data_IF_033660856738
#
_entry.id   IF_033660856738
#
_cell.length_a   1.000
_cell.length_b   1.000
_cell.length_c   1.000
_cell.angle_alpha   90.00
_cell.angle_beta   90.00
_cell.angle_gamma   90.00
#
_symmetry.space_group_name_H-M   'P 1'
#
loop_
_entity.id
_entity.type
_entity.pdbx_description
1 polymer ?
#
# COMPACT_ATOMS: atom_id res chain seq x y z
N UNK A 1 48.04 -20.51 -10.35
CA UNK A 1 49.32 -20.12 -10.20
C UNK A 1 49.12 -18.59 -10.01
N UNK A 2 48.73 -18.15 -9.38
CA UNK A 2 48.58 -16.63 -8.65
C UNK A 2 48.23 -16.61 -6.86
N UNK A 3 48.28 -17.57 -6.51
CA UNK A 3 48.16 -17.83 -5.11
C UNK A 3 49.69 -17.80 -4.02
N UNK A 4 50.42 -17.58 -4.53
CA UNK A 4 51.69 -18.16 -3.41
C UNK A 4 52.83 -16.77 -3.60
N UNK A 5 52.37 -15.91 -3.84
CA UNK A 5 53.45 -14.42 -3.31
C UNK A 5 52.67 -13.43 -2.50
N UNK A 6 51.89 -13.38 -1.78
CA UNK A 6 51.66 -12.80 -0.50
C UNK A 6 52.14 -12.65 0.84
N UNK A 7 52.69 -13.88 0.89
CA UNK A 7 52.92 -14.51 2.35
C UNK A 7 54.57 -13.98 2.52
N UNK A 8 55.53 -13.69 1.92
CA UNK A 8 56.81 -13.07 2.11
C UNK A 8 57.04 -11.92 2.27
N UNK A 9 56.44 -11.00 2.32
CA UNK A 9 56.91 -9.48 2.62
C UNK A 9 56.86 -9.19 4.29
N UNK A 10 56.57 -10.01 5.25
CA UNK A 10 56.50 -9.75 6.52
C UNK A 10 57.58 -10.40 7.71
N UNK A 11 58.78 -10.47 7.07
CA UNK A 11 59.46 -11.34 7.93
C UNK A 11 61.05 -10.25 7.52
N UNK A 12 60.94 -8.79 7.79
CA UNK A 12 62.31 -8.62 8.32
C UNK A 12 62.21 -6.97 8.54
N UNK A 13 61.93 -7.07 10.14
CA UNK A 13 62.73 -5.90 10.60
C UNK A 13 63.26 -6.36 12.19
N UNK A 14 64.53 -6.21 11.91
CA UNK A 14 65.67 -6.46 13.72
C UNK A 14 65.04 -5.54 14.66
N UNK A 15 64.87 -6.65 15.36
CA UNK A 15 64.92 -5.99 16.98
C UNK A 15 66.15 -5.26 17.63
N UNK A 16 66.45 -4.01 17.81
CA UNK A 16 67.27 -3.50 19.03
C UNK A 16 66.23 -3.06 20.48
N UNK A 17 67.34 -3.85 21.24
CA UNK A 17 66.62 -3.21 22.89
C UNK A 17 66.95 -1.87 23.36
N UNK A 18 66.05 -1.06 23.27
CA UNK A 18 65.54 0.18 23.93
C UNK A 18 65.50 0.25 25.23
N UNK A 19 66.48 0.17 26.79
CA UNK A 19 66.13 0.08 28.07
C UNK A 19 65.44 1.56 28.41
N UNK A 20 64.46 1.75 28.58
CA UNK A 20 63.98 3.13 29.20
C UNK A 20 62.51 2.73 29.97
N UNK A 21 62.17 2.54 31.32
CA UNK A 21 60.95 2.47 32.11
C UNK A 21 60.36 3.46 32.30
N UNK A 22 59.38 3.69 31.20
CA UNK A 22 58.23 4.75 31.20
C UNK A 22 57.16 4.03 31.60
N UNK A 23 56.28 3.94 33.16
CA UNK A 23 55.40 3.09 33.32
C UNK A 23 54.10 4.39 32.73
N UNK A 24 53.80 3.75 31.27
CA UNK A 24 52.41 4.38 30.95
C UNK A 24 51.41 4.00 31.47
N UNK A 25 50.76 4.44 32.16
CA UNK A 25 49.19 4.28 33.01
C UNK A 25 48.36 4.39 31.85
N UNK A 26 48.31 3.00 31.41
CA UNK A 26 47.10 2.73 30.83
C UNK A 26 45.28 2.72 31.35
N UNK A 27 45.27 4.18 31.53
CA UNK A 27 43.70 4.50 32.41
C UNK A 27 42.89 3.26 30.73
N UNK A 28 42.37 2.14 31.31
CA UNK A 28 41.40 1.28 30.71
C UNK A 28 40.38 2.26 30.13
N UNK A 29 40.24 2.31 29.29
CA UNK A 29 39.27 3.17 28.47
C UNK A 29 38.34 2.18 28.32
N UNK A 30 37.32 1.95 29.23
CA UNK A 30 35.79 1.36 29.25
C UNK A 30 34.85 1.48 28.60
N UNK A 31 35.04 0.99 27.39
CA UNK A 31 33.69 1.31 26.23
C UNK A 31 32.61 0.71 26.54
N UNK A 32 31.76 1.14 26.63
CA UNK A 32 30.20 0.85 26.65
C UNK A 32 29.46 0.96 25.76
N UNK A 33 28.83 -0.13 25.04
CA UNK A 33 28.11 -0.59 24.23
C UNK A 33 26.40 -0.18 24.60
N UNK A 34 25.89 0.78 23.97
CA UNK A 34 24.77 1.72 24.43
C UNK A 34 23.61 0.95 23.20
N UNK A 35 22.34 0.36 23.63
CA UNK A 35 21.48 0.18 23.03
C UNK A 35 20.27 1.01 22.63
N UNK A 36 20.69 1.59 20.98
CA UNK A 36 19.52 2.70 20.56
C UNK A 36 18.31 1.87 20.57
N UNK A 37 17.15 2.98 20.68
CA UNK A 37 15.91 2.41 20.64
C UNK A 37 14.83 3.23 20.22
N UNK A 38 13.59 2.88 19.37
CA UNK A 38 12.88 4.03 18.27
C UNK A 38 12.03 4.71 19.57
N UNK A 39 12.23 5.99 19.96
CA UNK A 39 11.20 6.27 20.86
C UNK A 39 9.55 6.82 19.70
N UNK A 40 8.80 7.19 20.71
CA UNK A 40 7.07 7.84 20.03
C UNK A 40 8.05 8.96 18.86
N UNK A 41 7.67 8.81 18.04
CA UNK A 41 7.89 9.74 17.09
C UNK A 41 6.36 10.73 16.37
N UNK A 42 5.39 10.65 17.24
CA UNK A 42 4.42 11.13 17.13
C UNK A 42 2.84 10.76 17.27
N UNK A 43 1.84 10.90 17.17
CA UNK A 43 0.35 10.73 17.68
C UNK A 43 -0.05 9.49 16.45
N UNK A 44 0.26 8.36 17.21
CA UNK A 44 -0.63 6.88 16.80
C UNK A 44 0.47 6.05 15.73
N UNK A 45 1.14 6.52 16.03
CA UNK A 45 2.94 5.82 15.37
C UNK A 45 3.39 4.57 15.94
N UNK A 46 2.53 3.05 15.79
CA UNK A 46 3.37 2.30 16.20
C UNK A 46 4.61 1.57 15.51
N UNK A 47 4.33 1.65 14.13
CA UNK A 47 5.84 1.19 13.21
C UNK A 47 6.12 2.25 12.32
N UNK A 48 7.22 1.78 11.66
CA UNK A 48 7.93 2.47 10.59
C UNK A 48 9.04 1.67 9.67
N UNK A 49 9.06 2.33 8.57
CA UNK A 49 9.61 1.55 7.59
C UNK A 49 11.27 2.34 7.37
N UNK A 50 12.35 1.46 7.79
CA UNK A 50 13.76 2.09 7.77
C UNK A 50 13.32 2.03 5.71
N UNK A 51 13.61 3.55 5.38
CA UNK A 51 14.08 3.69 4.01
C UNK A 51 15.37 4.39 3.69
N UNK A 52 16.19 4.85 4.41
CA UNK A 52 17.85 4.75 4.47
C UNK A 52 18.57 4.89 5.97
N UNK A 53 19.64 4.36 5.47
CA UNK A 53 20.76 4.23 7.00
C UNK A 53 21.69 5.24 5.94
N UNK A 54 21.85 6.38 7.04
CA UNK A 54 23.01 7.40 6.49
C UNK A 54 24.02 7.69 7.77
N UNK A 55 24.72 6.12 8.44
CA UNK A 55 25.40 6.18 8.74
C UNK A 55 25.83 4.24 8.76
N UNK A 56 27.26 3.89 8.54
CA UNK A 56 27.23 2.29 8.67
C UNK A 56 27.70 2.20 9.25
N UNK A 57 27.88 0.77 9.82
CA UNK A 57 29.11 0.23 11.03
C UNK A 57 30.65 0.19 10.61
N UNK A 58 30.94 1.02 12.12
CA UNK A 58 32.11 1.41 12.20
C UNK A 58 32.49 3.03 11.80
N UNK A 59 31.46 3.66 11.14
CA UNK A 59 31.23 5.31 11.29
C UNK A 59 31.24 6.12 12.77
N UNK A 60 31.73 6.92 12.67
CA UNK A 60 31.37 7.95 13.97
C UNK A 60 30.16 8.70 14.14
N UNK A 61 29.82 8.44 15.23
CA UNK A 61 28.67 9.21 15.12
C UNK A 61 28.58 10.30 15.93
N UNK A 62 28.16 11.87 16.02
CA UNK A 62 27.94 13.04 16.88
C UNK A 62 26.52 12.70 17.33
N UNK A 63 26.28 13.33 19.04
CA UNK A 63 25.41 13.60 18.88
C UNK A 63 24.14 14.64 18.45
N UNK A 64 22.67 14.09 18.25
CA UNK A 64 21.69 15.01 17.25
C UNK A 64 22.20 14.63 15.82
N UNK A 65 23.26 13.60 15.45
CA UNK A 65 23.72 13.70 13.97
C UNK A 65 22.96 12.64 13.25
N UNK A 66 22.05 12.56 12.32
CA UNK A 66 21.28 11.58 11.98
C UNK A 66 21.63 10.17 11.13
N UNK A 67 20.63 9.17 12.32
CA UNK A 67 21.69 7.67 12.23
C UNK A 67 20.74 6.46 10.37
N UNK A 68 19.47 7.27 11.00
CA UNK A 68 18.44 6.53 9.57
C UNK A 68 17.28 7.37 9.27
N UNK A 69 17.06 7.44 8.12
CA UNK A 69 15.95 8.02 7.75
C UNK A 69 14.62 6.84 7.63
N UNK A 70 13.37 7.12 8.14
CA UNK A 70 12.01 6.33 8.25
C UNK A 70 11.17 6.83 7.84
N UNK A 71 9.97 6.25 7.31
CA UNK A 71 8.93 6.41 6.48
C UNK A 71 7.77 5.81 7.63
N UNK A 72 6.92 6.47 7.85
CA UNK A 72 5.66 6.33 8.68
C UNK A 72 4.78 6.56 7.61
N UNK A 73 3.01 5.79 7.89
CA UNK A 73 2.32 6.44 6.91
C UNK A 73 1.53 7.84 6.52
N UNK A 74 2.57 9.11 7.44
CA UNK A 74 2.09 10.05 7.19
C UNK A 74 3.67 11.30 7.02
N UNK A 75 4.70 10.63 6.86
CA UNK A 75 5.91 11.34 6.85
C UNK A 75 7.05 11.04 6.67
N UNK A 76 8.05 10.90 6.28
CA UNK A 76 9.17 10.35 6.44
C UNK A 76 10.01 11.79 7.50
N UNK A 77 10.82 11.12 8.51
CA UNK A 77 11.65 11.58 9.30
C UNK A 77 13.04 10.63 10.19
N UNK A 78 13.67 11.74 10.13
CA UNK A 78 15.30 11.47 10.39
C UNK A 78 15.19 11.10 12.32
N UNK A 79 15.56 9.53 12.22
CA UNK A 79 16.14 9.57 13.66
C UNK A 79 17.33 9.08 13.61
N UNK A 80 18.02 10.43 15.01
CA UNK A 80 19.48 11.28 15.55
C UNK A 80 19.56 10.65 16.73
N UNK A 81 21.16 10.66 16.39
CA UNK A 81 21.96 10.12 17.84
C UNK A 81 21.51 10.58 19.02
N UNK A 82 21.16 10.27 20.38
CA UNK A 82 21.41 10.73 21.34
C UNK A 82 23.14 10.68 22.01
N UNK A 83 23.79 10.12 21.63
CA UNK A 83 25.28 9.26 22.46
C UNK A 83 26.19 9.80 21.09
N UNK A 84 27.33 10.17 21.55
CA UNK A 84 28.86 10.31 20.79
C UNK A 84 29.20 9.10 21.20
N UNK A 85 29.95 8.86 19.33
CA UNK A 85 30.21 7.44 19.54
C UNK A 85 30.46 6.83 18.54
N UNK A 86 30.83 5.21 18.04
CA UNK A 86 30.86 4.85 17.18
C UNK A 86 29.81 3.90 16.67
N UNK A 87 29.46 3.59 15.56
CA UNK A 87 27.85 2.53 15.03
C UNK A 87 28.58 1.37 14.91
N UNK A 88 28.51 0.17 16.28
CA UNK A 88 28.85 -0.90 16.12
C UNK A 88 27.80 -2.18 15.20
N UNK A 89 26.57 -1.89 15.24
CA UNK A 89 25.88 -3.05 15.20
C UNK A 89 24.39 -2.36 14.65
N UNK A 90 24.32 -2.56 13.20
CA UNK A 90 22.82 -2.37 12.71
C UNK A 90 21.55 -3.95 13.19
N UNK A 91 20.76 -3.60 14.01
CA UNK A 91 19.81 -4.81 13.63
C UNK A 91 19.11 -5.06 12.50
N UNK A 92 18.85 -4.42 11.68
CA UNK A 92 17.54 -3.83 11.12
C UNK A 92 18.60 -3.68 9.62
N UNK A 93 17.42 -3.81 8.30
CA UNK A 93 18.49 -3.39 7.17
C UNK A 93 17.41 -2.08 6.58
N UNK A 94 17.66 -1.39 5.24
CA UNK A 94 16.92 -0.90 4.70
C UNK A 94 15.87 -1.92 4.09
N UNK A 95 14.75 -0.83 4.22
CA UNK A 95 12.98 -1.63 3.31
C UNK A 95 12.85 -2.66 4.88
N UNK A 96 13.19 -2.76 6.31
CA UNK A 96 12.78 -3.35 7.26
C UNK A 96 11.47 -2.50 7.96
N UNK A 97 10.91 -3.09 8.76
CA UNK A 97 10.11 -2.40 9.79
C UNK A 97 10.06 -2.42 11.65
N UNK A 98 10.41 -1.54 11.43
CA UNK A 98 11.08 -0.95 12.87
C UNK A 98 9.76 -0.51 13.99
N UNK A 99 9.17 -1.36 14.86
CA UNK A 99 8.43 -0.83 15.77
C UNK A 99 8.74 -0.03 17.05
N UNK A 100 7.71 0.85 17.35
CA UNK A 100 7.90 1.71 18.67
C UNK A 100 8.73 1.01 19.95
N UNK A 101 9.32 1.42 20.05
CA UNK A 101 9.84 1.07 21.54
C UNK A 101 11.04 -0.22 21.16
N UNK A 102 11.16 -0.35 20.21
CA UNK A 102 12.00 -1.58 19.80
C UNK A 102 13.55 -1.40 19.23
N UNK A 103 14.73 -2.32 19.69
CA UNK A 103 16.04 -1.57 19.42
C UNK A 103 16.10 -2.27 17.93
N UNK A 104 17.24 -0.46 16.74
CA UNK A 104 17.56 -1.41 15.94
C UNK A 104 19.13 -0.92 15.68
N UNK A 105 19.98 -0.07 17.06
CA UNK A 105 21.50 -0.19 16.70
C UNK A 105 21.91 -0.03 17.75
N UNK A 106 23.43 -0.45 17.79
CA UNK A 106 24.34 -0.58 18.77
C UNK A 106 25.43 0.36 18.88
N UNK A 107 25.63 1.83 19.73
CA UNK A 107 26.63 2.66 19.66
C UNK A 107 27.46 2.40 20.92
N UNK A 108 29.24 2.41 20.48
CA UNK A 108 30.21 2.69 21.29
C UNK A 108 30.14 3.61 21.84
N UNK A 109 30.22 4.27 23.05
CA UNK A 109 30.02 5.05 23.78
C UNK A 109 30.92 5.93 24.77
N UNK A 110 31.55 6.77 24.74
CA UNK A 110 32.90 7.19 25.89
C UNK A 110 32.00 8.21 26.95
N UNK A 111 30.91 8.18 26.86
CA UNK A 111 29.95 9.33 27.58
C UNK A 111 29.48 8.72 29.19
N UNK A 112 29.38 9.21 30.24
CA UNK A 112 29.22 8.58 31.16
C UNK A 112 27.64 9.00 31.38
N UNK A 113 27.19 7.91 30.92
CA UNK A 113 25.42 7.90 30.78
C UNK A 113 24.87 7.80 32.24
N UNK A 114 24.18 8.84 32.73
CA UNK A 114 23.43 8.67 33.98
C UNK A 114 22.46 7.79 33.49
N UNK A 115 22.09 7.10 33.78
CA UNK A 115 21.11 5.92 33.71
C UNK A 115 19.60 6.48 34.71
N UNK A 116 19.19 7.16 33.78
CA UNK A 116 17.31 7.59 34.23
C UNK A 116 16.98 5.73 34.39
N UNK A 117 16.51 5.00 34.86
CA UNK A 117 15.89 4.06 35.10
C UNK A 117 14.46 4.35 35.23
N UNK A 118 13.66 4.38 34.00
CA UNK A 118 12.41 4.71 34.13
C UNK A 118 11.83 2.90 34.16
N UNK A 119 12.30 2.38 35.55
CA UNK A 119 10.94 1.11 35.57
C UNK A 119 10.78 1.78 36.77
N UNK A 120 9.18 2.24 36.42
CA UNK A 120 8.23 2.19 37.75
C UNK A 120 8.10 0.59 38.18
N UNK A 121 8.60 0.72 39.54
CA UNK A 121 8.91 -0.45 40.42
C UNK A 121 7.26 -0.41 41.26
N UNK A 122 6.55 -1.02 40.31
CA UNK A 122 4.84 -1.27 41.26
C UNK A 122 4.93 -1.79 42.63
N UNK A 123 5.30 -1.43 43.86
CA UNK A 123 5.12 -2.43 44.75
C UNK A 123 4.13 -2.75 45.20
N UNK A 124 3.75 -4.36 45.22
CA UNK A 124 2.63 -4.99 46.25
C UNK A 124 1.82 -4.02 47.30
N UNK A 125 1.10 -3.53 47.91
CA UNK A 125 0.63 -3.47 49.14
C UNK A 125 -1.01 -4.09 49.00
N UNK A 126 -1.31 -5.02 49.91
CA UNK A 126 -2.55 -5.49 49.56
C UNK A 126 -3.37 -4.55 50.65
N UNK A 127 -4.61 -4.56 50.23
CA UNK A 127 -5.76 -4.68 51.33
C UNK A 127 -6.74 -4.67 50.51
N UNK A 128 -7.94 -5.74 50.59
CA UNK A 128 -8.74 -5.49 51.00
C UNK A 128 -9.87 -4.78 50.50
N UNK A 129 -11.14 -4.95 49.77
CA UNK A 129 -13.12 -4.51 50.16
C UNK A 129 -13.85 -3.96 49.27
N UNK A 130 -14.75 -5.03 48.40
CA UNK A 130 -15.80 -4.46 48.25
C UNK A 130 -16.50 -3.28 46.98
N UNK A 131 -17.09 -4.26 46.48
CA UNK A 131 -18.31 -4.13 45.30
C UNK A 131 -18.40 -2.91 44.67
N UNK A 132 -19.40 -3.39 43.61
CA UNK A 132 -19.86 -2.84 42.82
C UNK A 132 -20.06 -2.02 41.62
N UNK A 133 -20.56 -2.82 40.63
CA UNK A 133 -21.52 -2.14 39.36
C UNK A 133 -21.07 -0.98 38.09
N UNK A 134 -21.01 -2.19 37.07
CA UNK A 134 -21.66 -1.62 35.83
C UNK A 134 -20.72 -0.91 35.04
N UNK A 135 -20.61 -1.34 33.54
CA UNK A 135 -20.73 -1.44 32.54
C UNK A 135 -19.44 -0.58 31.69
N UNK A 136 -19.05 -1.17 30.67
CA UNK A 136 -19.19 -1.32 29.08
C UNK A 136 -18.43 -1.21 28.35
N UNK A 137 -18.70 -2.46 27.68
CA UNK A 137 -18.51 -2.65 26.03
C UNK A 137 -16.74 -2.87 25.65
N UNK A 138 -16.31 -4.09 25.97
CA UNK A 138 -15.59 -4.79 25.07
C UNK A 138 -16.02 -4.58 23.60
N UNK A 139 -15.46 -4.82 23.05
CA UNK A 139 -15.12 -4.93 21.45
C UNK A 139 -14.66 -6.67 21.21
N UNK A 140 -15.80 -7.29 20.66
CA UNK A 140 -15.85 -8.96 20.60
C UNK A 140 -14.52 -8.85 19.34
N UNK A 141 -14.05 -10.02 19.87
CA UNK A 141 -12.94 -10.97 18.80
C UNK A 141 -13.86 -12.26 18.77
N UNK A 142 -14.33 -12.31 17.99
CA UNK A 142 -15.24 -14.17 17.94
C UNK A 142 -13.64 -14.86 18.02
N UNK A 143 -13.72 -15.03 19.28
CA UNK A 143 -12.95 -16.93 19.29
C UNK A 143 -13.89 -17.56 20.43
N UNK A 144 -14.99 -18.34 20.44
CA UNK A 144 -15.22 -19.17 21.89
C UNK A 144 -14.64 -19.92 21.85
N UNK A 145 -13.86 -19.18 22.71
CA UNK A 145 -12.80 -20.09 23.97
C UNK A 145 -13.67 -21.05 24.83
N UNK A 146 -13.72 -22.43 24.63
CA UNK A 146 -13.73 -22.48 26.18
C UNK A 146 -12.74 -22.66 27.22
N UNK A 147 -12.50 -21.94 28.20
CA UNK A 147 -11.83 -21.21 28.99
C UNK A 147 -11.57 -22.25 30.08
N UNK A 148 -11.85 -23.87 29.97
CA UNK A 148 -11.64 -24.70 30.49
C UNK A 148 -10.66 -26.00 30.42
N UNK A 149 -9.17 -25.14 29.51
CA UNK A 149 -8.26 -26.05 29.30
C UNK A 149 -7.28 -25.99 30.43
N UNK A 150 -6.87 -26.76 31.02
CA UNK A 150 -5.60 -26.79 32.50
C UNK A 150 -4.48 -27.37 31.26
N UNK A 151 -3.15 -26.84 31.72
CA UNK A 151 -2.36 -27.07 31.12
C UNK A 151 -1.06 -26.61 31.86
N UNK A 152 -0.11 -27.02 32.42
CA UNK A 152 1.14 -26.63 33.26
C UNK A 152 1.74 -25.51 32.98
N UNK A 153 2.43 -24.68 33.23
CA UNK A 153 3.66 -23.53 32.71
C UNK A 153 4.43 -23.78 31.90
N UNK A 154 5.27 -25.71 31.95
CA UNK A 154 5.93 -25.70 30.77
C UNK A 154 5.26 -25.85 29.74
N UNK A 155 4.35 -26.76 29.41
CA UNK A 155 3.28 -26.91 28.43
C UNK A 155 3.22 -25.47 27.47
N UNK A 156 2.48 -24.75 28.22
CA UNK A 156 2.12 -23.46 27.95
C UNK A 156 3.45 -22.96 26.95
N UNK A 157 4.81 -23.28 27.67
CA UNK A 157 5.67 -22.20 26.86
C UNK A 157 6.29 -22.86 26.08
N UNK A 158 6.02 -24.66 25.88
CA UNK A 158 6.27 -25.44 24.74
C UNK A 158 5.29 -25.25 23.61
N UNK A 159 3.91 -25.04 24.04
CA UNK A 159 2.69 -24.48 22.81
C UNK A 159 2.94 -23.00 22.89
N UNK A 160 3.33 -22.36 23.08
CA UNK A 160 4.39 -21.25 22.15
C UNK A 160 5.44 -21.16 21.46
N UNK A 161 6.32 -22.03 21.75
CA UNK A 161 7.39 -22.50 20.96
C UNK A 161 6.91 -22.93 19.29
N UNK A 162 5.83 -23.59 19.93
CA UNK A 162 5.69 -24.96 18.72
C UNK A 162 4.48 -24.44 17.62
N UNK A 163 3.71 -22.41 18.78
CA UNK A 163 3.00 -21.81 17.87
C UNK A 163 1.37 -22.64 17.90
N UNK A 164 1.32 -23.68 18.58
CA UNK A 164 0.22 -24.27 18.84
C UNK A 164 -0.57 -23.58 19.79
N UNK A 165 -2.12 -23.66 19.07
CA UNK A 165 -3.15 -23.44 20.26
C UNK A 165 -3.41 -24.75 21.21
N UNK A 166 -3.85 -24.71 22.70
CA UNK A 166 -3.61 -25.80 23.49
C UNK A 166 -5.26 -25.97 23.51
N UNK A 167 -6.59 -24.97 22.89
CA UNK A 167 -7.51 -25.24 22.64
C UNK A 167 -7.81 -26.70 21.57
N UNK A 168 -7.10 -25.94 20.42
CA UNK A 168 -6.97 -27.09 19.39
C UNK A 168 -6.40 -28.60 19.67
N UNK A 169 -5.57 -28.58 20.79
CA UNK A 169 -4.67 -29.67 21.53
C UNK A 169 -6.02 -30.80 21.88
N UNK A 170 -6.57 -29.38 23.14
CA UNK A 170 -7.84 -29.93 23.83
C UNK A 170 -9.24 -30.88 23.32
N UNK A 171 -9.70 -30.18 22.02
CA UNK A 171 -10.27 -30.58 21.06
C UNK A 171 -10.16 -31.66 20.28
N UNK A 172 -9.19 -31.94 19.61
CA UNK A 172 -8.16 -32.98 19.44
C UNK A 172 -7.97 -34.29 20.08
N UNK A 173 -8.07 -34.20 21.66
CA UNK A 173 -7.76 -35.49 21.75
C UNK A 173 -8.89 -35.48 22.94
N UNK A 174 -10.43 -34.62 23.11
CA UNK A 174 -11.16 -34.10 23.62
C UNK A 174 -10.97 -34.50 25.15
N UNK A 175 -9.82 -33.83 25.75
CA UNK A 175 -9.23 -33.49 27.06
C UNK A 175 -9.20 -31.89 27.63
N UNK A 176 -10.05 -32.15 28.60
CA UNK A 176 -9.41 -30.45 29.41
C UNK A 176 -7.82 -30.41 30.01
N UNK A 177 -7.51 -31.35 30.32
CA UNK A 177 -6.25 -31.74 30.72
C UNK A 177 -5.18 -31.77 30.01
N UNK A 178 -4.29 -31.02 29.48
CA UNK A 178 -3.05 -31.07 28.49
C UNK A 178 -1.78 -31.68 28.71
N UNK A 179 -1.29 -32.91 28.38
CA UNK A 179 -0.02 -32.57 28.71
C UNK A 179 1.09 -32.56 28.18
N UNK A 180 2.20 -33.03 28.17
CA UNK A 180 3.12 -32.33 27.36
C UNK A 180 3.32 -33.06 25.99
N UNK A 181 3.15 -35.06 26.35
CA UNK A 181 3.01 -35.63 25.49
C UNK A 181 1.81 -35.57 24.17
N UNK A 182 0.21 -35.07 25.31
CA UNK A 182 -0.58 -34.58 24.27
C UNK A 182 -0.15 -33.52 23.11
N UNK A 183 0.66 -32.70 23.68
CA UNK A 183 1.11 -31.53 22.73
C UNK A 183 2.38 -31.83 21.51
N UNK A 184 2.79 -32.98 22.24
CA UNK A 184 4.08 -33.47 21.35
C UNK A 184 3.73 -34.23 20.18
N UNK A 185 2.44 -35.08 20.47
CA UNK A 185 1.80 -36.12 19.87
C UNK A 185 0.84 -35.27 18.49
N UNK A 186 0.10 -33.87 19.39
CA UNK A 186 -0.69 -33.02 18.29
C UNK A 186 -0.08 -32.35 17.23
N UNK A 187 1.45 -31.90 17.85
CA UNK A 187 2.52 -31.19 17.06
C UNK A 187 2.87 -32.44 15.67
N UNK A 188 3.53 -33.54 16.17
CA UNK A 188 3.96 -34.71 15.23
C UNK A 188 2.90 -34.97 14.40
N UNK A 189 1.58 -35.11 14.94
CA UNK A 189 0.28 -35.67 13.76
C UNK A 189 -0.29 -34.93 13.07
N UNK A 190 -0.69 -33.87 13.48
CA UNK A 190 -1.41 -32.54 13.22
C UNK A 190 -0.28 -31.47 11.96
N UNK A 191 0.43 -30.53 13.20
CA UNK A 191 1.29 -29.73 12.82
C UNK A 191 1.93 -30.18 11.97
N UNK A 192 3.38 -30.89 12.45
CA UNK A 192 4.00 -31.58 11.34
C UNK A 192 3.89 -32.30 10.37
N UNK A 193 2.82 -33.24 10.24
CA UNK A 193 1.72 -33.41 8.70
C UNK A 193 0.86 -32.16 8.10
N UNK A 194 0.56 -31.81 8.29
CA UNK A 194 0.19 -30.36 7.56
C UNK A 194 1.40 -29.43 6.58
N UNK A 195 2.73 -29.45 8.12
CA UNK A 195 4.19 -29.29 7.33
C UNK A 195 4.37 -29.76 6.19
N UNK A 196 4.19 -31.19 6.16
CA UNK A 196 5.03 -32.08 4.71
C UNK A 196 4.05 -31.82 4.21
N UNK A 197 2.74 -32.23 3.86
CA UNK A 197 1.94 -32.18 3.20
C UNK A 197 2.07 -31.10 1.86
N UNK A 198 2.33 -29.62 2.53
CA UNK A 198 3.18 -28.33 2.00
C UNK A 198 4.28 -28.67 1.32
N UNK A 199 4.96 -30.03 1.66
CA UNK A 199 6.49 -30.58 1.12
C UNK A 199 6.49 -31.00 -0.05
N UNK A 200 5.81 -31.04 -1.05
CA UNK A 200 5.68 -31.96 -2.31
C UNK A 200 5.36 -30.50 -3.29
N UNK A 201 4.85 -29.29 -3.07
CA UNK A 201 4.91 -28.40 -4.11
C UNK A 201 6.08 -27.57 -4.17
N UNK A 202 6.53 -27.66 -5.09
CA UNK A 202 8.18 -26.94 -5.42
C UNK A 202 7.65 -25.38 -5.11
N UNK A 203 7.97 -24.70 -3.98
CA UNK A 203 7.87 -23.31 -3.63
C UNK A 203 9.35 -22.98 -4.26
N UNK A 204 8.94 -21.86 -5.43
CA UNK A 204 10.03 -21.44 -5.99
C UNK A 204 10.74 -20.03 -4.85
N UNK A 205 9.32 -19.26 -4.13
CA UNK A 205 9.96 -18.03 -3.24
C UNK A 205 9.08 -17.92 -2.45
N UNK A 206 8.71 -17.32 -1.27
CA UNK A 206 8.27 -16.85 -0.22
C UNK A 206 8.49 -15.39 0.01
N UNK A 207 7.71 -14.34 -0.64
CA UNK A 207 7.94 -13.10 -0.47
C UNK A 207 6.80 -12.20 0.21
N UNK A 208 7.37 -11.58 1.42
CA UNK A 208 7.02 -10.48 1.70
C UNK A 208 6.37 -9.15 1.39
N UNK A 209 5.59 -9.23 1.24
CA UNK A 209 5.11 -7.55 0.70
C UNK A 209 5.31 -6.83 1.46
N UNK A 210 5.82 -5.76 0.74
CA UNK A 210 6.37 -4.25 1.20
C UNK A 210 5.76 -3.07 0.90
N UNK A 211 6.29 -1.88 1.03
CA UNK A 211 5.85 -0.65 0.15
C UNK A 211 4.49 -0.40 -0.40
N UNK A 212 4.85 -0.32 -1.46
CA UNK A 212 3.45 0.28 -2.32
C UNK A 212 2.25 -1.45 -2.79
N UNK A 213 3.46 -2.60 -2.12
CA UNK A 213 2.55 -3.53 -2.48
C UNK A 213 1.62 -3.83 -1.44
N UNK A 214 2.25 -3.53 -0.17
CA UNK A 214 1.50 -4.10 1.06
C UNK A 214 0.27 -3.14 1.33
N UNK A 215 0.76 -1.73 1.03
CA UNK A 215 -0.33 -0.46 0.71
C UNK A 215 -1.58 -1.18 0.40
N UNK A 216 -1.16 -1.61 -1.32
CA UNK A 216 -2.45 -2.11 -2.26
C UNK A 216 -3.53 -3.17 -1.33
N UNK A 217 -2.57 -4.06 -0.82
CA UNK A 217 -3.18 -5.42 0.09
C UNK A 217 -4.18 -4.83 1.47
N UNK A 218 -3.59 -3.63 1.91
CA UNK A 218 -4.62 -3.15 3.06
C UNK A 218 -5.73 -2.45 2.25
N UNK A 219 -5.45 -1.72 1.26
CA UNK A 219 -6.72 -1.15 0.66
C UNK A 219 -7.56 -1.66 0.18
N UNK A 220 -7.06 -2.61 -0.46
CA UNK A 220 -8.04 -4.22 -0.75
C UNK A 220 -9.09 -4.58 -0.10
N UNK A 221 -8.54 -4.71 1.26
CA UNK A 221 -9.00 -5.85 2.37
C UNK A 221 -9.82 -4.66 2.46
N UNK A 222 -9.53 -3.39 2.43
CA UNK A 222 -10.51 -2.75 3.24
C UNK A 222 -12.31 -2.56 2.41
N UNK A 223 -11.36 -2.53 0.80
CA UNK A 223 -12.40 -2.11 0.14
C UNK A 223 -13.34 -3.52 -0.43
N UNK A 224 -12.90 -4.89 -0.03
CA UNK A 224 -13.82 -5.88 -0.08
C UNK A 224 -15.19 -5.79 1.05
N UNK A 225 -15.29 -5.23 2.12
CA UNK A 225 -15.79 -4.71 2.37
C UNK A 225 -17.28 -4.02 1.76
N UNK A 226 -16.90 -3.61 0.57
CA UNK A 226 -17.87 -3.01 0.03
C UNK A 226 -18.55 -3.76 -1.34
N UNK A 227 -20.16 -3.74 -0.84
CA UNK A 227 -21.04 -4.52 -2.12
C UNK A 227 -20.64 -3.62 -2.99
N UNK A 228 -20.37 -4.07 -4.06
CA UNK A 228 -20.21 -4.04 -5.32
C UNK A 228 -21.37 -4.23 -6.30
N UNK A 229 -21.95 -3.21 -7.37
CA UNK A 229 -23.60 -3.03 -8.17
C UNK A 229 -22.04 -3.14 -9.33
N UNK A 230 -22.00 -3.66 -10.07
CA UNK A 230 -21.10 -3.45 -12.07
C UNK A 230 -22.48 -3.88 -13.16
N UNK A 231 -21.97 -2.63 -13.68
CA UNK A 231 -22.84 -2.53 -14.84
C UNK A 231 -21.79 -2.12 -15.73
N UNK A 232 -21.91 -3.16 -17.14
CA UNK A 232 -21.51 -3.03 -18.46
C UNK A 232 -21.83 -2.57 -19.29
N UNK A 233 -21.20 -1.41 -20.21
CA UNK A 233 -21.81 -0.59 -21.42
C UNK A 233 -21.10 -0.55 -22.55
N UNK A 234 -21.42 -1.23 -23.60
CA UNK A 234 -20.10 -1.05 -25.03
C UNK A 234 -20.85 0.53 -25.35
N UNK A 235 -19.62 1.11 -25.93
CA UNK A 235 -19.85 2.52 -26.90
C UNK A 235 -19.34 2.48 -28.13
N UNK A 236 -19.87 2.96 -28.98
CA UNK A 236 -19.62 3.60 -29.95
C UNK A 236 -18.66 4.55 -30.23
N UNK A 237 -17.21 4.41 -30.35
CA UNK A 237 -15.95 5.34 -30.77
C UNK A 237 -16.03 6.38 -31.78
N UNK A 238 -16.57 5.78 -33.01
CA UNK A 238 -16.26 6.96 -34.42
C UNK A 238 -16.39 8.52 -34.31
N UNK A 239 -17.17 8.90 -33.61
CA UNK A 239 -17.10 10.06 -33.56
C UNK A 239 -16.22 10.50 -32.37
N UNK A 240 -15.89 10.29 -31.28
CA UNK A 240 -15.20 10.40 -30.47
C UNK A 240 -13.42 10.39 -31.79
N UNK A 241 -13.59 9.48 -32.08
CA UNK A 241 -12.25 9.72 -32.75
C UNK A 241 -11.97 10.29 -34.02
N UNK A 242 -13.29 10.61 -34.66
CA UNK A 242 -12.80 11.52 -35.45
C UNK A 242 -12.58 13.13 -35.56
N UNK A 243 -13.43 13.41 -34.05
CA UNK A 243 -13.50 14.64 -32.75
C UNK A 243 -11.54 14.88 -32.78
N UNK A 244 -11.15 13.48 -32.38
CA UNK A 244 -9.80 14.17 -31.97
C UNK A 244 -9.05 14.09 -32.80
N UNK A 245 -8.73 13.16 -34.44
CA UNK A 245 -8.67 14.36 -35.33
C UNK A 245 -8.62 15.06 -35.73
N UNK A 246 -9.70 15.37 -36.10
CA UNK A 246 -9.93 17.12 -36.19
C UNK A 246 -8.73 17.85 -35.05
N UNK A 247 -9.24 18.09 -34.08
CA UNK A 247 -8.46 18.91 -32.66
C UNK A 247 -6.68 18.92 -33.18
N UNK A 248 -6.49 17.56 -33.50
CA UNK A 248 -5.13 17.20 -33.81
C UNK A 248 -4.46 18.01 -35.35
N UNK A 249 -5.25 18.13 -36.16
CA UNK A 249 -4.71 18.75 -37.41
C UNK A 249 -4.71 20.76 -36.81
N UNK A 250 -5.79 21.11 -36.47
CA UNK A 250 -6.02 22.32 -36.05
C UNK A 250 -4.90 22.57 -35.11
N UNK A 251 -4.20 21.94 -34.27
CA UNK A 251 -3.33 22.19 -33.33
C UNK A 251 -1.40 21.52 -33.92
N UNK A 252 -1.96 21.58 -35.52
CA UNK A 252 -0.82 20.93 -35.74
C UNK A 252 0.95 21.47 -35.68
N UNK A 253 0.56 22.88 -35.44
CA UNK A 253 1.75 23.89 -35.72
C UNK A 253 2.30 24.37 -34.27
N UNK A 254 1.28 23.67 -32.99
CA UNK A 254 2.06 23.90 -31.77
C UNK A 254 1.81 23.10 -31.11
N UNK A 255 1.65 21.71 -32.18
CA UNK A 255 1.82 20.23 -30.83
C UNK A 255 3.07 19.60 -30.51
N UNK A 256 3.30 19.94 -29.64
CA UNK A 256 4.99 19.17 -28.83
C UNK A 256 4.36 18.12 -28.31
N UNK A 257 5.23 16.91 -28.02
CA UNK A 257 4.50 15.93 -27.14
C UNK A 257 3.29 16.23 -26.09
N UNK A 258 3.70 17.03 -25.31
CA UNK A 258 2.83 17.43 -24.33
C UNK A 258 1.23 17.69 -24.82
N UNK A 259 0.94 18.03 -25.88
CA UNK A 259 -0.29 18.26 -26.01
C UNK A 259 -0.84 17.58 -27.34
N UNK A 260 -0.46 16.44 -27.25
CA UNK A 260 -0.95 15.08 -27.85
C UNK A 260 -2.24 14.52 -27.54
N UNK A 261 -3.28 15.31 -27.67
CA UNK A 261 -4.84 14.57 -26.71
C UNK A 261 -4.92 13.89 -26.84
N UNK A 262 -5.17 12.33 -26.04
CA UNK A 262 -5.24 11.23 -25.64
C UNK A 262 -6.71 10.93 -25.60
N UNK A 263 -7.29 9.46 -26.31
CA UNK A 263 -9.00 9.51 -25.78
C UNK A 263 -9.21 9.28 -24.41
N UNK A 264 -8.57 8.97 -23.87
CA UNK A 264 -8.62 9.34 -22.01
C UNK A 264 -8.70 10.27 -21.50
N UNK A 265 -7.82 11.77 -21.65
CA UNK A 265 -8.48 12.67 -21.26
C UNK A 265 -9.26 13.33 -21.95
N UNK A 266 -10.16 12.74 -23.00
CA UNK A 266 -11.34 13.49 -23.34
C UNK A 266 -12.59 12.89 -22.76
N UNK A 267 -12.59 11.25 -22.34
CA UNK A 267 -13.15 10.48 -21.64
C UNK A 267 -12.96 11.16 -19.87
N UNK A 268 -11.90 11.44 -19.56
CA UNK A 268 -12.07 12.06 -18.29
C UNK A 268 -12.92 13.50 -17.90
N UNK A 269 -12.85 14.16 -19.50
CA UNK A 269 -13.74 15.37 -18.74
C UNK A 269 -15.06 15.25 -19.34
N UNK A 270 -15.70 14.05 -20.11
CA UNK A 270 -16.46 13.83 -20.50
C UNK A 270 -17.37 13.41 -19.28
N UNK A 271 -16.60 12.52 -18.67
CA UNK A 271 -17.27 12.16 -17.36
C UNK A 271 -17.51 13.16 -16.15
N UNK A 272 -16.84 13.37 -16.18
CA UNK A 272 -16.59 15.13 -15.24
C UNK A 272 -18.03 15.95 -16.01
N UNK A 273 -18.15 15.49 -17.14
CA UNK A 273 -19.45 16.61 -17.31
C UNK A 273 -20.71 15.68 -17.01
N UNK A 274 -20.71 14.68 -16.80
CA UNK A 274 -21.73 13.70 -16.48
C UNK A 274 -22.07 13.74 -15.35
N UNK A 275 -20.95 13.56 -13.95
CA UNK A 275 -20.79 14.01 -13.10
C UNK A 275 -21.20 15.03 -12.13
N UNK A 276 -21.65 15.92 -13.09
CA UNK A 276 -22.62 17.25 -12.49
C UNK A 276 -24.05 17.21 -12.58
N UNK A 277 -24.50 16.15 -12.97
CA UNK A 277 -25.97 15.56 -13.14
C UNK A 277 -26.24 14.81 -12.04
N UNK A 278 -25.17 13.74 -11.89
CA UNK A 278 -24.89 12.88 -10.90
C UNK A 278 -23.92 12.67 -9.69
N UNK A 279 -24.27 13.84 -8.73
CA UNK A 279 -22.93 14.44 -7.75
C UNK A 279 -23.52 12.75 -6.50
N UNK A 280 -24.06 12.04 -6.76
CA UNK A 280 -23.91 10.98 -5.68
C UNK A 280 -22.42 10.00 -6.38
N UNK A 281 -22.41 9.97 -7.50
CA UNK A 281 -21.58 9.20 -8.04
C UNK A 281 -19.97 9.37 -7.62
N UNK A 282 -19.58 10.97 -7.31
CA UNK A 282 -18.73 12.04 -7.12
C UNK A 282 -18.69 12.07 -5.00
N UNK A 283 -18.89 11.04 -4.92
CA UNK A 283 -18.74 10.96 -3.26
C UNK A 283 -18.10 9.96 -2.31
N UNK A 284 -17.56 9.82 -1.16
CA UNK A 284 -17.22 8.96 0.06
C UNK A 284 -18.40 8.61 0.63
N UNK A 285 -18.20 7.05 1.39
CA UNK A 285 -19.05 6.28 2.30
C UNK A 285 -17.97 6.82 3.70
N UNK A 286 -18.48 6.79 4.73
CA UNK A 286 -18.07 7.20 5.77
C UNK A 286 -18.72 5.35 6.39
N UNK A 287 -17.81 4.56 6.85
CA UNK A 287 -18.53 3.35 7.94
C UNK A 287 -18.85 3.56 8.90
N UNK A 288 -18.12 4.39 9.97
CA UNK A 288 -18.38 5.07 11.17
C UNK A 288 -19.57 5.43 11.27
N UNK A 289 -20.12 6.20 10.25
CA UNK A 289 -21.20 7.18 11.04
C UNK A 289 -22.33 6.81 9.84
N UNK A 290 -22.02 5.59 8.73
CA UNK A 290 -23.30 5.53 7.79
C UNK A 290 -23.75 6.54 6.89
N UNK A 291 -23.00 7.22 6.56
CA UNK A 291 -22.88 8.56 6.27
C UNK A 291 -22.43 8.52 4.69
N UNK A 292 -22.77 8.94 4.23
CA UNK A 292 -21.89 9.84 2.47
C UNK A 292 -22.33 11.04 2.00
N UNK A 293 -20.43 11.70 1.83
CA UNK A 293 -20.30 13.01 1.75
C UNK A 293 -19.91 13.08 -0.17
N UNK A 294 -20.65 14.30 -0.20
CA UNK A 294 -21.04 14.34 -1.87
C UNK A 294 -19.66 15.47 -1.89
N UNK A 295 -19.12 15.38 -3.21
CA UNK A 295 -18.25 16.83 -3.05
C UNK A 295 -18.25 17.23 -4.33
N UNK A 296 -18.46 18.82 -4.58
CA UNK A 296 -18.49 19.45 -5.20
C UNK A 296 -17.42 19.51 -6.68
N UNK A 297 -16.41 19.21 -6.09
CA UNK A 297 -14.96 19.14 -7.24
C UNK A 297 -14.63 17.89 -7.72
N UNK A 298 -14.39 17.88 -8.98
CA UNK A 298 -13.93 16.34 -9.21
C UNK A 298 -12.59 16.16 -9.57
N UNK A 299 -12.32 15.73 -8.74
CA UNK A 299 -11.21 15.21 -8.05
C UNK A 299 -10.51 13.54 -8.80
N UNK A 300 -10.55 13.32 -10.21
CA UNK A 300 -10.32 11.95 -10.34
C UNK A 300 -8.95 11.37 -10.86
N UNK A 301 -9.39 10.12 -9.99
CA UNK A 301 -8.40 9.39 -9.80
C UNK A 301 -7.96 8.49 -11.10
N UNK A 302 -6.52 8.30 -11.01
CA UNK A 302 -6.30 7.64 -12.45
C UNK A 302 -5.14 6.70 -12.03
N UNK A 303 -5.42 5.25 -12.24
CA UNK A 303 -4.73 3.57 -12.51
C UNK A 303 -3.60 4.06 -12.90
N UNK A 304 -2.64 3.87 -12.61
CA UNK A 304 -1.14 4.07 -13.39
C UNK A 304 -0.31 2.84 -12.97
N UNK A 305 0.05 2.01 -14.27
CA UNK A 305 1.27 1.22 -13.54
C UNK A 305 2.59 1.38 -13.88
N UNK A 306 2.95 1.03 -12.83
CA UNK A 306 4.28 1.30 -12.77
C UNK A 306 5.00 0.10 -12.36
N UNK A 307 6.78 0.61 -12.85
CA UNK A 307 7.36 -0.96 -12.37
C UNK A 307 7.80 -1.20 -10.93
N UNK A 308 7.37 -0.14 -9.71
CA UNK A 308 7.03 -0.21 -8.22
C UNK A 308 5.69 -0.61 -8.38
N UNK A 309 5.09 -0.83 -8.76
CA UNK A 309 3.46 -0.60 -8.60
C UNK A 309 2.02 -0.39 -8.77
N UNK A 310 0.93 -1.08 -8.94
CA UNK A 310 -0.16 0.33 -9.12
C UNK A 310 -0.06 1.32 -8.24
N UNK A 311 -0.06 2.35 -8.58
CA UNK A 311 -0.48 3.87 -8.26
C UNK A 311 -1.44 4.53 -8.39
N UNK A 312 -2.08 5.38 -7.42
CA UNK A 312 -3.62 6.17 -7.89
C UNK A 312 -3.29 7.60 -7.88
N UNK A 313 -2.98 8.15 -8.86
CA UNK A 313 -2.64 9.84 -8.95
C UNK A 313 -3.93 10.83 -8.59
N UNK A 314 -4.65 11.61 -8.35
CA UNK A 314 -5.58 12.25 -8.91
C UNK A 314 -5.31 13.71 -9.86
N UNK A 315 -6.65 13.77 -10.86
CA UNK A 315 -6.27 15.21 -11.24
C UNK A 315 -7.62 15.99 -10.52
N UNK A 316 -7.00 17.02 -9.90
CA UNK A 316 -7.96 17.69 -9.21
C UNK A 316 -9.06 19.25 -10.12
N UNK A 317 -9.95 19.04 -9.33
CA UNK A 317 -10.74 20.61 -10.10
C UNK A 317 -11.14 20.25 -11.65
N UNK A 318 -11.44 18.71 -12.04
CA UNK A 318 -11.32 18.59 -13.83
C UNK A 318 -12.94 18.96 -14.09
N UNK A 319 -13.51 19.44 -13.53
CA UNK A 319 -15.24 20.23 -13.66
C UNK A 319 -14.37 21.79 -14.33
N UNK A 320 -13.10 22.43 -13.67
CA UNK A 320 -12.98 23.54 -14.67
C UNK A 320 -12.03 23.50 -15.72
N UNK A 321 -11.46 22.28 -15.98
CA UNK A 321 -10.03 22.15 -16.42
C UNK A 321 -10.57 21.90 -17.87
N UNK A 322 -9.74 22.71 -19.18
CA UNK A 322 -10.02 22.15 -20.47
C UNK A 322 -9.46 21.02 -20.87
N UNK A 323 -9.64 20.60 -21.85
CA UNK A 323 -9.22 19.03 -22.04
C UNK A 323 -7.18 19.00 -22.40
N UNK A 324 -6.73 20.63 -22.80
CA UNK A 324 -5.31 20.37 -22.66
C UNK A 324 -4.92 20.58 -21.65
N UNK A 325 -5.40 21.05 -20.27
CA UNK A 325 -4.85 21.30 -19.08
C UNK A 325 -5.18 19.80 -18.39
N UNK A 326 -6.37 19.22 -18.92
CA UNK A 326 -6.47 17.69 -18.34
C UNK A 326 -5.11 16.74 -18.90
N UNK A 327 -4.77 16.69 -20.41
CA UNK A 327 -3.92 16.10 -20.47
C UNK A 327 -2.38 16.68 -20.41
N UNK A 328 -2.10 17.76 -20.03
CA UNK A 328 -0.46 17.96 -19.31
C UNK A 328 -0.77 17.32 -18.18
N UNK A 329 -1.52 17.63 -16.82
CA UNK A 329 -1.46 16.71 -15.81
C UNK A 329 -2.01 15.32 -15.64
N UNK A 330 -2.29 14.89 -16.77
CA UNK A 330 -2.20 13.06 -17.05
C UNK A 330 -0.74 13.02 -16.89
N UNK A 331 0.24 13.54 -18.21
CA UNK A 331 1.23 13.31 -18.39
C UNK A 331 2.61 13.13 -17.22
N UNK A 332 1.94 14.66 -16.27
CA UNK A 332 2.89 15.31 -15.61
C UNK A 332 2.59 13.96 -14.20
N UNK A 333 1.24 13.78 -13.81
CA UNK A 333 1.05 12.37 -12.94
C UNK A 333 1.75 11.25 -13.32
N UNK A 334 1.74 11.01 -14.59
CA UNK A 334 2.50 9.83 -15.20
C UNK A 334 4.11 9.38 -14.91
N UNK A 335 4.71 10.72 -15.37
CA UNK A 335 5.82 10.46 -15.29
C UNK A 335 6.16 10.98 -13.60
N UNK A 336 5.22 11.41 -12.61
CA UNK A 336 5.85 11.57 -11.36
C UNK A 336 5.24 10.26 -10.86
N UNK A 337 4.75 9.01 -11.03
CA UNK A 337 3.88 8.17 -10.63
C UNK A 337 5.66 7.11 -11.25
N UNK A 338 6.15 6.91 -12.33
CA UNK A 338 7.18 6.23 -12.88
C UNK A 338 8.73 6.86 -12.18
N UNK A 339 8.73 7.87 -12.16
CA UNK A 339 9.71 8.34 -11.22
C UNK A 339 9.53 8.25 -9.77
N UNK A 340 8.32 7.69 -9.20
CA UNK A 340 8.31 7.67 -7.26
C UNK A 340 8.53 9.51 -6.90
N UNK A 341 8.15 10.12 -7.58
CA UNK A 341 7.69 11.55 -7.12
C UNK A 341 6.55 11.96 -6.82
N UNK A 342 5.52 11.63 -6.64
CA UNK A 342 4.09 11.68 -6.44
C UNK A 342 4.23 12.13 -4.95
N UNK A 343 3.72 13.62 -5.17
CA UNK A 343 3.56 14.48 -3.49
C UNK A 343 1.99 13.43 -2.90
N UNK A 344 2.10 13.96 -1.44
CA UNK A 344 0.78 13.33 -0.82
C UNK A 344 -0.48 13.58 -1.44
N UNK A 345 -0.07 15.31 -2.01
CA UNK A 345 -1.29 15.67 -2.46
C UNK A 345 -1.99 15.41 -3.78
N UNK A 346 -0.71 14.74 -4.79
CA UNK A 346 -1.26 14.17 -5.87
C UNK A 346 -1.91 12.92 -5.87
N UNK A 347 -2.11 12.12 -4.34
CA UNK A 347 -3.11 10.93 -4.24
C UNK A 347 -3.76 11.05 -4.05
N UNK A 348 -3.65 11.91 -2.41
CA UNK A 348 -4.86 12.29 -1.81
C UNK A 348 -5.95 13.01 -2.30
N UNK A 349 -7.59 12.70 -1.84
CA UNK A 349 -8.93 13.51 -1.47
C UNK A 349 -9.07 13.31 -3.23
N UNK A 350 -9.11 12.27 -3.94
CA UNK A 350 -9.44 11.59 -5.26
C UNK A 350 -11.09 11.41 -4.76
N UNK A 351 -12.08 11.72 -5.94
CA UNK A 351 -12.99 11.34 -5.29
C UNK A 351 -14.09 9.95 -6.46
N UNK A 352 -13.17 10.12 -7.63
CA UNK A 352 -13.91 8.89 -8.54
C UNK A 352 -12.76 8.27 -9.32
N UNK A 353 -12.44 6.68 -9.61
CA UNK A 353 -11.62 6.47 -10.19
C UNK A 353 -11.62 6.04 -11.71
N UNK A 354 -10.76 6.37 -12.65
CA UNK A 354 -10.80 5.19 -13.95
C UNK A 354 -9.73 4.83 -13.75
N UNK A 355 -9.94 3.55 -14.41
CA UNK A 355 -9.02 2.07 -14.65
C UNK A 355 -9.00 1.92 -15.96
N UNK A 356 -7.77 2.09 -16.98
CA UNK A 356 -7.71 2.34 -18.32
C UNK A 356 -6.58 1.17 -18.53
N UNK A 357 -7.38 -0.38 -18.15
CA UNK A 357 -6.39 -1.50 -18.54
C UNK A 357 -6.94 -1.95 -19.96
N UNK A 358 -7.36 -1.53 -21.14
CA UNK A 358 -7.48 -1.69 -22.24
C UNK A 358 -6.18 -0.93 -22.51
N UNK A 359 -5.65 -0.03 -22.48
CA UNK A 359 -4.15 0.42 -22.91
C UNK A 359 -2.72 -0.30 -22.68
N UNK A 360 -3.32 -1.51 -22.05
CA UNK A 360 -2.58 -3.15 -22.10
C UNK A 360 -2.77 -3.74 -22.72
N UNK A 361 -4.68 -4.61 -21.98
CA UNK A 361 -4.83 -5.37 -22.80
C UNK A 361 -6.64 -5.81 -22.01
N UNK A 362 -7.56 -6.66 -22.81
CA UNK A 362 -8.70 -6.71 -22.28
C UNK A 362 -9.75 -6.05 -22.30
N UNK A 363 -10.93 -6.41 -22.77
CA UNK A 363 -11.92 -6.08 -23.26
C UNK A 363 -12.92 -5.84 -22.09
N UNK A 364 -12.85 -6.51 -20.96
CA UNK A 364 -14.14 -6.54 -19.63
C UNK A 364 -12.97 -6.98 -18.72
N UNK A 365 -13.35 -6.21 -17.68
CA UNK A 365 -13.13 -6.15 -16.21
C UNK A 365 -13.63 -6.19 -15.19
N UNK A 366 -13.63 -6.56 -13.84
CA UNK A 366 -14.85 -5.49 -12.91
C UNK A 366 -13.77 -5.29 -11.53
N UNK A 367 -13.46 -3.84 -11.97
CA UNK A 367 -12.96 -2.90 -11.20
C UNK A 367 -13.01 -2.81 -9.37
N UNK A 368 -12.36 -2.90 -8.52
CA UNK A 368 -12.85 -2.66 -7.12
C UNK A 368 -12.46 -0.87 -7.01
N UNK A 369 -13.68 -0.76 -5.89
CA UNK A 369 -13.18 0.59 -5.47
C UNK A 369 -12.12 1.04 -4.51
N UNK A 370 -11.87 2.06 -5.14
CA UNK A 370 -10.72 2.28 -3.90
C UNK A 370 -11.37 3.70 -2.99
N UNK A 371 -10.48 3.46 -1.44
CA UNK A 371 -10.54 4.42 -0.75
C UNK A 371 -12.08 5.22 -0.54
N UNK A 372 -12.80 4.02 -0.76
CA UNK A 372 -14.36 4.34 -0.33
C UNK A 372 -15.03 5.39 -0.93
N UNK A 373 -14.51 5.18 -2.29
CA UNK A 373 -15.28 6.26 -3.05
C UNK A 373 -16.31 5.45 -3.82
N UNK A 374 -17.63 6.09 -3.98
CA UNK A 374 -18.44 6.03 -4.76
C UNK A 374 -18.67 4.84 -5.83
N UNK A 375 -17.86 5.62 -6.56
CA UNK A 375 -17.70 4.60 -8.06
C UNK A 375 -16.25 4.61 -8.67
N UNK A 376 -16.03 3.77 -9.09
CA UNK A 376 -14.95 3.19 -9.96
C UNK A 376 -15.30 2.66 -11.80
N UNK A 377 -15.03 3.53 -12.92
CA UNK A 377 -14.98 3.18 -14.27
C UNK A 377 -13.57 2.36 -14.87
N UNK A 378 -14.23 1.53 -15.38
CA UNK A 378 -12.51 0.31 -15.92
C UNK A 378 -13.61 0.51 -17.23
N UNK A 379 -12.13 1.17 -18.31
CA UNK A 379 -12.63 1.41 -19.18
C UNK A 379 -10.92 0.22 -20.33
N UNK A 380 -12.29 -0.66 -21.23
CA UNK A 380 -11.66 -1.72 -21.78
C UNK A 380 -10.93 -1.64 -22.93
N UNK A 381 -10.43 -2.34 -24.05
CA UNK A 381 -9.80 -2.09 -25.30
C UNK A 381 -10.37 -1.80 -26.32
N UNK A 382 -10.10 -1.26 -26.93
CA UNK A 382 -10.90 -0.69 -28.42
C UNK A 382 -11.16 -1.71 -29.37
N UNK A 383 -11.78 -2.08 -29.99
CA UNK A 383 -12.35 -2.79 -30.32
C UNK A 383 -13.15 -2.23 -32.25
N UNK A 384 -12.41 -3.32 -33.03
CA UNK A 384 -13.29 -3.24 -34.52
C UNK A 384 -14.79 -4.04 -34.13
N UNK A 385 -16.13 -3.66 -34.59
CA UNK A 385 -17.22 -4.57 -34.15
C UNK A 385 -17.81 -4.57 -35.75
N UNK A 386 -18.64 -5.39 -36.35
CA UNK A 386 -19.92 -5.35 -37.12
C UNK A 386 -20.66 -5.30 -36.79
N UNK A 387 -21.59 -4.51 -36.47
CA UNK A 387 -23.26 -3.68 -36.06
C UNK A 387 -23.85 -3.70 -36.90
N UNK A 388 -25.34 -4.25 -36.83
CA UNK A 388 -26.43 -3.32 -38.12
C UNK A 388 -26.52 -2.14 -37.62
N UNK A 389 -26.64 -1.26 -38.75
CA UNK A 389 -27.01 0.11 -38.18
C UNK A 389 -28.33 0.42 -38.02
N UNK A 390 -29.51 -0.29 -38.22
CA UNK A 390 -30.87 -0.35 -37.30
C UNK A 390 -30.90 -1.31 -36.80
N UNK A 391 -31.26 -1.41 -35.90
CA UNK A 391 -31.93 -2.61 -34.49
C UNK A 391 -33.04 -3.49 -35.13
N UNK A 392 -33.63 -2.76 -36.19
CA UNK A 392 -35.03 -3.35 -37.16
C UNK A 392 -34.93 -3.80 -38.20
N UNK A 393 -33.88 -4.19 -38.50
CA UNK A 393 -33.68 -4.42 -39.89
C UNK A 393 -33.53 -6.01 -40.53
N UNK A 394 -33.93 -6.61 -40.76
CA UNK A 394 -33.29 -7.56 -41.41
C UNK A 394 -32.33 -7.41 -42.32
N UNK A 395 -30.82 -8.40 -42.32
CA UNK A 395 -29.75 -8.25 -43.25
C UNK A 395 -29.88 -8.36 -44.59
N UNK A 396 -30.05 -7.62 -45.23
CA UNK A 396 -30.83 -7.38 -46.48
C UNK A 396 -29.82 -7.19 -47.48
N UNK A 397 -28.42 -6.63 -46.97
CA UNK A 397 -27.87 -5.83 -47.84
C UNK A 397 -26.65 -5.75 -46.85
N UNK A 398 -24.99 -5.90 -47.28
CA UNK A 398 -23.74 -5.51 -47.01
C UNK A 398 -23.63 -4.33 -46.15
N UNK A 399 -24.52 -3.09 -46.91
CA UNK A 399 -24.71 -1.81 -46.49
C UNK A 399 -25.52 -1.33 -45.17
N UNK A 400 -26.09 -2.80 -44.59
CA UNK A 400 -26.69 -2.72 -43.01
C UNK A 400 -25.54 -2.84 -42.56
N UNK A 401 -24.58 -3.22 -42.74
CA UNK A 401 -23.39 -3.01 -41.24
C UNK A 401 -22.66 -1.96 -41.54
N UNK A 402 -22.62 -1.78 -39.98
CA UNK A 402 -21.78 -0.58 -39.87
C UNK A 402 -20.42 -1.22 -38.63
N UNK A 403 -19.29 -0.93 -39.76
CA UNK A 403 -17.79 -1.33 -38.85
C UNK A 403 -17.52 0.01 -37.58
N UNK A 404 -17.75 -0.31 -36.49
CA UNK A 404 -18.17 0.47 -35.34
C UNK A 404 -16.67 0.37 -34.32
N UNK A 405 -15.77 1.39 -34.31
CA UNK A 405 -14.64 1.37 -33.55
C UNK A 405 -15.76 1.79 -31.79
N UNK A 406 -15.43 -0.08 -30.85
CA UNK A 406 -16.12 0.69 -30.03
C UNK A 406 -14.92 0.34 -28.63
N UNK A 407 -15.79 0.59 -27.46
CA UNK A 407 -14.99 0.47 -25.98
C UNK A 407 -16.30 0.22 -24.88
N UNK A 408 -15.47 -0.85 -24.14
CA UNK A 408 -16.40 -1.38 -23.30
C UNK A 408 -15.89 -0.36 -21.83
N UNK A 409 -17.28 -0.10 -20.82
CA UNK A 409 -17.35 0.48 -19.88
C UNK A 409 -17.72 -0.61 -18.96
N UNK A 410 -16.76 -0.90 -17.71
CA UNK A 410 -17.25 -0.83 -16.52
C UNK A 410 -17.44 0.02 -15.29
N UNK A 411 -18.35 0.14 -14.96
CA UNK A 411 -18.57 1.01 -14.00
C UNK A 411 -19.23 -0.47 -12.36
N UNK A 412 -18.52 -0.01 -11.62
CA UNK A 412 -18.48 -0.34 -10.21
C UNK A 412 -18.98 0.43 -9.16
N UNK A 413 -20.36 0.42 -8.26
CA UNK A 413 -20.25 1.32 -7.37
C UNK A 413 -20.90 0.92 -6.20
N UNK A 414 -20.87 1.67 -5.18
CA UNK A 414 -20.90 1.16 -3.67
C UNK A 414 -22.41 1.05 -3.87
N UNK A 415 -23.01 -0.21 -4.00
CA UNK A 415 -24.76 -0.90 -3.66
C UNK A 415 -25.10 -0.65 -2.33
N UNK A 416 -24.67 -0.03 -1.46
CA UNK A 416 -25.43 0.32 0.12
C UNK A 416 -25.90 1.46 -0.37
N UNK A 417 -25.71 2.44 -1.06
CA UNK A 417 -26.48 3.68 -1.23
C UNK A 417 -26.86 4.15 -2.56
N UNK A 418 -25.88 3.55 -3.77
CA UNK A 418 -26.21 3.84 -4.83
C UNK A 418 -26.59 2.42 -5.73
N UNK A 419 -27.96 2.81 -6.34
CA UNK A 419 -28.92 1.95 -6.41
C UNK A 419 -28.61 1.38 -8.61
N UNK A 420 -28.73 0.63 -9.13
CA UNK A 420 -28.74 -0.07 -10.53
C UNK A 420 -29.18 1.06 -11.20
N UNK A 421 -30.64 1.16 -11.16
CA UNK A 421 -31.20 2.92 -11.97
C UNK A 421 -30.10 3.96 -11.87
N UNK A 422 -29.97 4.70 -11.15
CA UNK A 422 -29.05 5.82 -10.69
C UNK A 422 -27.31 5.47 -11.76
N UNK A 423 -26.98 3.79 -11.85
CA UNK A 423 -26.03 3.68 -12.47
C UNK A 423 -26.23 4.10 -13.68
N UNK A 424 -27.44 3.07 -14.02
CA UNK A 424 -27.83 2.60 -15.51
C UNK A 424 -28.40 4.11 -16.56
N UNK A 425 -28.86 5.47 -15.62
CA UNK A 425 -28.93 6.50 -16.14
C UNK A 425 -27.65 7.27 -16.07
N UNK A 426 -26.72 7.25 -15.33
CA UNK A 426 -25.43 7.96 -15.62
C UNK A 426 -24.61 7.16 -17.25
N UNK A 427 -24.45 5.71 -16.78
CA UNK A 427 -24.02 4.91 -17.99
C UNK A 427 -24.81 6.05 -19.50
N UNK A 428 -25.98 5.65 -19.30
CA UNK A 428 -26.74 6.25 -20.60
C UNK A 428 -26.11 7.40 -20.96
N UNK A 429 -26.58 8.10 -20.03
CA UNK A 429 -26.01 9.59 -20.42
C UNK A 429 -24.06 9.82 -20.77
N UNK A 430 -23.40 8.97 -20.22
CA UNK A 430 -22.00 8.93 -20.91
C UNK A 430 -22.04 8.51 -21.93
N UNK A 431 -22.55 7.35 -22.51
CA UNK A 431 -22.73 6.43 -23.74
C UNK A 431 -23.46 7.88 -24.76
N UNK A 432 -24.36 8.41 -24.65
CA UNK A 432 -24.95 9.62 -25.69
C UNK A 432 -23.85 10.64 -25.77
N UNK A 433 -23.26 11.19 -24.88
CA UNK A 433 -22.31 12.68 -24.91
C UNK A 433 -21.10 11.43 -25.84
N UNK A 434 -20.65 10.30 -25.41
CA UNK A 434 -19.37 9.69 -26.26
C UNK A 434 -20.05 9.34 -27.47
N UNK A 435 -20.96 8.91 -27.83
CA UNK A 435 -21.19 8.80 -28.97
C UNK A 435 -21.68 10.21 -30.49
N UNK A 436 -22.14 11.58 -29.39
CA UNK A 436 -22.59 12.71 -30.03
C UNK A 436 -21.68 13.55 -29.72
N UNK A 437 -19.99 13.56 -29.68
CA UNK A 437 -19.34 14.55 -28.75
C UNK A 437 -19.04 15.28 -29.38
N UNK A 438 -19.30 15.05 -31.05
CA UNK A 438 -19.15 16.58 -31.97
C UNK A 438 -20.10 17.05 -31.39
N UNK A 439 -21.23 17.67 -30.80
CA UNK A 439 -21.89 18.31 -31.05
C UNK A 439 -21.55 18.88 -29.18
N UNK A 440 -20.23 18.38 -29.04
CA UNK A 440 -19.99 18.58 -27.13
C UNK A 440 -18.81 19.60 -27.04
N UNK A 441 -18.41 19.86 -28.43
CA UNK A 441 -17.12 21.12 -28.95
C UNK A 441 -17.24 22.41 -28.14
N UNK A 442 -18.41 22.91 -27.61
CA UNK A 442 -18.02 24.01 -26.33
C UNK A 442 -17.81 23.48 -25.44
N UNK A 443 -18.64 22.46 -24.65
CA UNK A 443 -17.96 21.60 -23.59
C UNK A 443 -16.57 21.19 -22.91
N UNK A 444 -16.19 21.02 -24.26
CA UNK A 444 -14.84 20.31 -24.02
C UNK A 444 -13.57 21.32 -23.74
N UNK A 445 -13.86 22.90 -24.48
CA UNK A 445 -13.07 23.68 -23.90
C UNK A 445 -13.02 24.39 -21.99
#
# INVERSE_FOLDING_TARGET
MFVKNVLNVLRRVHTKPFKGRHYINTSAIHFKIVKCKLYDIGEGISEVEITKWNKNEGDHVSEMESLLTVQSDKAAVDITSKYNGVLVKKYLNENDMLKVGSYFCEIDTDDDIIETNEEGVEKEENNKREEDDESSLSLNDDSSTNDNIKASPGVKRKAKEYKVNLNKVGDYFNKVNITLEDLELYYNNVVKNEYYDNKDMDVIDEVSLKGIKLAMCKSMNESLQIPLFHLNEMCIINNLIKMRKAYKEEQKNILTKETNITITCILIKLISNVLKEFPILNSKFNFKTNTYTMYKNHNISIAVDTPHGLLVPNIKNVQNKNILDIQKDLLLLRDKANNMQLSKNDITNGTITISNFGAISGTFATPIVFDNQACIIGIGKMEKKLLLKDHSSDLNSLNDILVADTINFTFGADHRYIDGATLAQFSKMLKRNIENCESLGPLLE
#
